data_IF_440872874052
#
_entry.id   IF_440872874052
#
_cell.length_a   1.000
_cell.length_b   1.000
_cell.length_c   1.000
_cell.angle_alpha   90.00
_cell.angle_beta   90.00
_cell.angle_gamma   90.00
#
_symmetry.space_group_name_H-M   'P 1'
#
loop_
_entity.id
_entity.type
_entity.pdbx_description
1 polymer ?
#
# COMPACT_ATOMS: atom_id res chain seq x y z
N UNK A 1 -16.41 5.09 18.68
CA UNK A 1 -15.48 4.94 17.72
C UNK A 1 -15.77 3.38 17.23
N UNK A 2 -16.38 3.52 16.09
CA UNK A 2 -15.96 2.22 16.07
C UNK A 2 -14.77 1.59 15.71
N UNK A 3 -14.24 0.15 15.98
CA UNK A 3 -12.96 0.28 16.01
C UNK A 3 -12.97 -0.48 15.08
N UNK A 4 -11.55 -0.35 14.41
CA UNK A 4 -11.31 -1.46 13.11
C UNK A 4 -11.68 -2.83 13.32
N UNK A 5 -11.97 -3.46 12.28
CA UNK A 5 -12.70 -5.06 11.96
C UNK A 5 -11.60 -5.73 12.73
N UNK A 6 -10.45 -5.65 12.16
CA UNK A 6 -9.15 -6.37 12.79
C UNK A 6 -8.04 -5.60 13.28
N UNK A 7 -6.74 -6.12 13.94
CA UNK A 7 -5.59 -5.54 13.78
C UNK A 7 -4.69 -5.42 12.48
N UNK A 8 -5.34 -6.38 11.84
CA UNK A 8 -4.35 -6.50 10.14
C UNK A 8 -4.94 -5.32 9.45
N UNK A 9 -6.31 -5.26 9.31
CA UNK A 9 -7.15 -3.84 8.85
C UNK A 9 -6.54 -2.65 9.46
N UNK A 10 -6.28 -2.42 10.46
CA UNK A 10 -5.98 -0.96 10.86
C UNK A 10 -4.27 -1.20 10.74
N UNK A 11 -3.30 -1.54 10.72
CA UNK A 11 -1.90 -1.92 9.93
C UNK A 11 -1.69 -1.76 8.23
N UNK A 12 -2.87 -2.48 7.85
CA UNK A 12 -2.88 -2.28 6.63
C UNK A 12 -3.07 -0.63 6.01
N UNK A 13 -4.25 -0.27 6.58
CA UNK A 13 -4.36 1.06 6.36
C UNK A 13 -3.78 2.33 6.91
N UNK A 14 -2.87 1.86 7.95
CA UNK A 14 -1.61 3.00 8.49
C UNK A 14 -0.59 2.60 7.78
N UNK A 15 -0.24 1.46 6.93
CA UNK A 15 0.67 1.44 6.11
C UNK A 15 0.49 1.96 4.53
N UNK A 16 -0.62 2.17 4.16
CA UNK A 16 -0.78 2.42 2.78
C UNK A 16 -0.97 4.15 2.88
N UNK A 17 -1.77 4.71 3.91
CA UNK A 17 -1.39 6.11 4.64
C UNK A 17 -0.22 6.67 4.95
N UNK A 18 0.94 6.25 5.58
CA UNK A 18 1.66 6.63 5.33
C UNK A 18 2.78 6.68 3.80
N UNK A 19 2.58 5.52 3.06
CA UNK A 19 3.05 5.38 1.36
C UNK A 19 2.27 6.49 0.54
N UNK A 20 1.08 6.53 1.09
CA UNK A 20 0.55 7.70 0.44
C UNK A 20 1.14 9.01 0.91
N UNK A 21 1.50 9.64 1.97
CA UNK A 21 1.87 11.00 2.40
C UNK A 21 2.90 10.39 1.64
N UNK A 22 4.36 9.35 2.02
CA UNK A 22 5.94 9.62 0.71
C UNK A 22 5.31 9.94 -0.59
N UNK A 23 4.60 8.94 -1.32
CA UNK A 23 4.25 9.39 -2.70
C UNK A 23 3.94 11.00 -3.11
N UNK A 24 3.59 11.42 -2.29
CA UNK A 24 2.99 13.30 -2.46
C UNK A 24 3.85 13.86 -2.10
N UNK A 25 4.61 13.52 -1.32
CA UNK A 25 5.84 14.33 -0.67
C UNK A 25 6.59 14.99 -2.11
N UNK A 26 6.40 16.15 -2.16
CA UNK A 26 7.57 17.65 -3.19
C UNK A 26 9.01 17.08 -2.46
N UNK A 27 9.69 17.57 -3.41
CA UNK A 27 11.64 17.31 -3.32
C UNK A 27 12.07 18.16 -1.91
N UNK A 28 11.25 19.17 -2.10
CA UNK A 28 11.86 20.19 -0.93
C UNK A 28 11.12 19.55 0.49
N UNK A 29 10.23 18.84 0.76
CA UNK A 29 9.55 17.80 1.91
C UNK A 29 10.24 16.40 2.15
N UNK A 30 10.60 15.95 1.21
CA UNK A 30 11.17 14.78 1.33
C UNK A 30 12.00 14.39 0.26
N UNK A 31 13.72 14.09 0.81
CA UNK A 31 15.00 13.77 -0.20
C UNK A 31 14.06 12.51 -1.44
N UNK A 32 14.39 12.34 -2.42
CA UNK A 32 13.87 11.66 -3.54
C UNK A 32 14.50 10.36 -3.75
N UNK A 33 15.47 10.38 -3.17
CA UNK A 33 16.37 8.78 -2.99
C UNK A 33 15.73 8.32 -1.84
N UNK A 34 15.59 9.03 -0.48
CA UNK A 34 15.07 8.83 0.96
C UNK A 34 13.34 8.11 0.63
N UNK A 35 12.70 8.67 -0.37
CA UNK A 35 10.87 8.52 -0.74
C UNK A 35 11.56 6.84 -1.40
N UNK A 36 12.01 7.09 -2.26
CA UNK A 36 12.65 5.80 -3.01
C UNK A 36 12.80 4.46 -1.93
N UNK A 37 13.75 5.05 -1.39
CA UNK A 37 13.91 3.94 -0.02
C UNK A 37 13.14 2.92 0.38
N UNK A 38 12.70 3.98 0.84
CA UNK A 38 10.98 3.42 1.82
C UNK A 38 10.06 2.51 0.76
N UNK A 39 9.83 3.19 -0.68
CA UNK A 39 8.93 2.35 -1.14
C UNK A 39 9.81 1.06 -1.36
N UNK A 40 10.72 0.95 -1.86
CA UNK A 40 11.77 -0.16 -2.01
C UNK A 40 11.82 -1.18 -0.74
N UNK A 41 11.78 -0.74 0.08
CA UNK A 41 12.04 -1.22 1.93
C UNK A 41 11.03 -2.41 1.79
N UNK A 42 9.77 -0.98 1.50
CA UNK A 42 8.19 -1.97 1.55
C UNK A 42 7.97 -3.13 0.66
N UNK A 43 8.21 -2.90 -0.62
CA UNK A 43 8.40 -3.92 -1.72
C UNK A 43 8.92 -4.68 -1.30
N UNK A 44 9.98 -4.71 -0.75
CA UNK A 44 10.94 -6.18 -0.49
C UNK A 44 10.28 -6.95 0.60
N UNK A 45 9.45 -6.30 1.46
CA UNK A 45 9.12 -6.85 2.64
C UNK A 45 7.46 -7.68 1.71
N UNK A 46 6.87 -6.69 1.29
CA UNK A 46 5.93 -7.54 0.04
C UNK A 46 6.04 -8.86 -0.15
N UNK A 47 7.38 -8.78 -1.03
CA UNK A 47 7.89 -10.10 -1.71
C UNK A 47 7.56 -11.32 -1.02
N UNK A 48 7.50 -11.09 0.56
CA UNK A 48 8.43 -12.33 1.60
C UNK A 48 7.14 -12.40 1.78
N UNK A 49 5.78 -12.14 1.41
CA UNK A 49 4.41 -13.01 2.09
C UNK A 49 4.29 -13.66 1.97
N UNK A 50 3.92 -14.65 2.17
CA UNK A 50 3.06 -15.98 1.72
C UNK A 50 1.79 -16.31 0.85
N UNK A 51 1.42 -16.98 0.13
CA UNK A 51 0.32 -17.02 -0.79
C UNK A 51 -1.15 -16.25 -0.16
N UNK A 52 -0.77 -17.13 1.21
CA UNK A 52 -2.29 -16.57 1.82
C UNK A 52 -2.08 -15.17 2.64
N UNK A 53 -0.95 -15.03 2.83
CA UNK A 53 -0.82 -13.22 3.27
C UNK A 53 -1.13 -12.42 2.62
N UNK A 54 -0.51 -12.80 1.11
CA UNK A 54 -0.40 -12.09 0.06
C UNK A 54 -1.69 -11.67 -0.21
N UNK A 55 -2.90 -12.90 -0.73
CA UNK A 55 -4.21 -12.53 -0.76
C UNK A 55 -4.89 -12.12 0.61
N UNK A 56 -4.94 -12.01 1.35
CA UNK A 56 -5.57 -11.38 2.85
C UNK A 56 -5.24 -9.93 2.32
N UNK A 57 -3.88 -9.41 2.26
CA UNK A 57 -3.76 -8.15 1.38
C UNK A 57 -4.33 -7.54 0.78
N UNK A 58 -4.08 -8.13 -0.47
CA UNK A 58 -5.17 -7.88 -1.49
C UNK A 58 -6.30 -7.51 -1.50
N UNK A 59 -7.27 -8.62 -0.42
CA UNK A 59 -8.48 -8.12 -0.45
C UNK A 59 -8.85 -7.31 0.41
N UNK A 60 -7.90 -6.85 1.51
CA UNK A 60 -7.85 -5.51 2.26
C UNK A 60 -8.21 -4.39 1.50
N UNK A 61 -7.05 -4.42 0.69
CA UNK A 61 -6.73 -3.23 -0.43
C UNK A 61 -7.42 -2.64 -1.70
N UNK A 62 -8.44 -4.01 -2.27
CA UNK A 62 -9.50 -3.92 -3.25
C UNK A 62 -10.90 -3.11 -2.24
N UNK A 63 -10.86 -3.66 -0.86
CA UNK A 63 -12.23 -3.23 0.18
C UNK A 63 -11.62 -1.54 0.33
N UNK A 64 -10.30 -1.28 1.05
CA UNK A 64 -10.16 -0.04 0.62
C UNK A 64 -10.55 0.87 -0.65
N UNK A 65 -9.95 0.38 -1.82
CA UNK A 65 -10.67 1.19 -2.72
C UNK A 65 -12.03 1.00 -2.93
N UNK A 66 -12.52 0.37 -3.01
CA UNK A 66 -14.35 0.22 -2.96
C UNK A 66 -14.94 1.18 -2.04
N UNK A 67 -14.73 1.69 -1.11
CA UNK A 67 -14.75 2.18 -0.09
C UNK A 67 -13.82 3.66 0.09
N UNK A 68 -12.95 4.10 -0.54
CA UNK A 68 -12.13 5.34 -1.06
C UNK A 68 -13.00 6.45 -1.95
N UNK A 69 -12.69 7.68 -1.09
CA UNK A 69 -13.97 8.66 -1.84
C UNK A 69 -13.17 9.56 -3.07
N UNK A 70 -11.85 9.93 -2.68
CA UNK A 70 -10.58 10.25 -3.39
C UNK A 70 -10.55 9.49 -4.19
N UNK A 71 -10.57 9.84 -5.65
CA UNK A 71 -9.94 9.39 -6.77
C UNK A 71 -8.66 9.20 -6.74
N UNK A 72 -8.10 9.77 -6.72
CA UNK A 72 -6.23 10.05 -6.86
C UNK A 72 -6.09 8.63 -5.74
N UNK A 73 -6.36 8.92 -4.51
CA UNK A 73 -5.94 7.91 -3.26
C UNK A 73 -6.48 6.16 -3.79
N UNK A 74 -7.60 6.25 -4.24
CA UNK A 74 -7.91 5.32 -4.72
C UNK A 74 -7.26 4.37 -6.22
N UNK A 75 -7.01 5.58 -7.10
CA UNK A 75 -6.17 4.60 -8.04
C UNK A 75 -4.83 3.91 -7.29
N UNK A 76 -4.12 5.04 -6.73
CA UNK A 76 -2.89 4.39 -5.87
C UNK A 76 -3.60 3.31 -5.11
N UNK A 77 -4.25 3.10 -4.76
CA UNK A 77 -4.53 1.49 -3.90
C UNK A 77 -5.18 0.56 -4.80
N UNK A 78 -5.49 1.14 -5.78
CA UNK A 78 -5.47 0.05 -7.22
C UNK A 78 -4.27 -0.34 -7.80
N UNK A 79 -2.88 0.44 -7.93
CA UNK A 79 -2.10 0.03 -8.73
C UNK A 79 -1.31 -0.57 -7.47
N UNK A 80 -1.65 -0.48 -6.15
CA UNK A 80 -0.35 -1.00 -5.22
C UNK A 80 0.06 -2.33 -5.33
N UNK A 81 -0.80 -3.26 -5.44
CA UNK A 81 -0.24 -4.80 -5.68
C UNK A 81 0.54 -4.45 -6.88
N UNK A 82 0.49 -4.03 -8.03
CA UNK A 82 1.80 -4.11 -9.15
C UNK A 82 3.26 -3.70 -8.42
N UNK A 83 2.66 -2.21 -8.32
CA UNK A 83 4.12 -0.89 -7.64
C UNK A 83 4.82 -2.07 -6.36
N UNK A 84 4.45 -2.82 -6.14
CA UNK A 84 4.79 -3.13 -4.45
C UNK A 84 4.92 -4.92 -4.59
N UNK A 85 5.21 -5.25 -6.22
CA UNK A 85 4.98 -6.86 -6.41
C UNK A 85 4.40 -8.02 -5.89
N UNK A 86 3.48 -7.50 -5.44
CA UNK A 86 2.34 -8.33 -5.09
C UNK A 86 1.47 -9.64 -6.23
N UNK A 87 1.38 -8.65 -7.05
CA UNK A 87 1.29 -9.40 -8.53
C UNK A 87 2.19 -10.46 -9.48
N UNK A 88 2.63 -11.24 -10.22
CA UNK A 88 3.49 -11.81 -11.07
C UNK A 88 3.02 -10.62 -12.14
N UNK A 89 4.21 -10.38 -12.50
CA UNK A 89 4.50 -9.67 -13.68
C UNK A 89 4.24 -11.10 -14.97
N UNK A 90 2.96 -11.25 -15.54
CA UNK A 90 2.68 -11.78 -16.50
C UNK A 90 4.26 -11.68 -17.62
N UNK A 91 4.94 -12.70 -17.52
CA UNK A 91 5.77 -12.87 -18.36
C UNK A 91 5.39 -13.65 -20.09
#
# INVERSE_FOLDING_TARGET
MSGYPSLTRALAEALVDVLWFVERCEDEQMDPDDAVKVLEGVAALMSHLSDDQRSEFMDLLGSMASQENDPSRRDFLLDFPEEFGLVEEDS
#
